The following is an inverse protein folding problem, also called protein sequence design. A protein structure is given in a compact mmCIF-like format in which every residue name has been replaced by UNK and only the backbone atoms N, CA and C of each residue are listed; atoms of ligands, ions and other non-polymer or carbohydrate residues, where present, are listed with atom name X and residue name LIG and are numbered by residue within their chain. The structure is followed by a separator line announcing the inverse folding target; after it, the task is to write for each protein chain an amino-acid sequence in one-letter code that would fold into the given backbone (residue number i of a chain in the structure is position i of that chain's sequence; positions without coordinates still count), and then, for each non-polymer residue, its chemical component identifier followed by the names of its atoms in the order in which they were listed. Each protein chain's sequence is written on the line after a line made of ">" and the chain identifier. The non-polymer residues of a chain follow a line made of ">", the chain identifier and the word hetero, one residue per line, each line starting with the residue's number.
data_IF_345653276761
#
_entry.id   IF_345653276761
#
_cell.length_a   1.000
_cell.length_b   1.000
_cell.length_c   1.000
_cell.angle_alpha   90.00
_cell.angle_beta   90.00
_cell.angle_gamma   90.00
#
_symmetry.space_group_name_H-M   'P 1'
#
loop_
_entity.id
_entity.type
_entity.pdbx_description
1 polymer ?
#
# COMPACT_ATOMS: atom_id res chain seq x y z
N UNK A 1 35.67 -3.87 -8.67
CA UNK A 1 35.73 -3.45 -7.30
C UNK A 1 34.20 -2.54 -6.84
N UNK A 2 33.38 -3.28 -6.43
CA UNK A 2 32.12 -2.86 -6.79
C UNK A 2 31.74 -2.11 -4.92
N UNK A 3 31.43 -1.00 -5.18
CA UNK A 3 31.40 -0.15 -3.82
C UNK A 3 29.81 0.04 -3.48
N UNK A 4 29.66 -0.94 -2.68
CA UNK A 4 28.17 -0.68 -1.68
C UNK A 4 28.32 0.57 -1.29
N UNK A 5 27.23 1.23 -1.56
CA UNK A 5 26.75 2.15 -1.22
C UNK A 5 25.51 1.97 0.51
N UNK A 6 26.13 2.60 1.01
CA UNK A 6 25.09 2.42 2.70
C UNK A 6 24.23 3.50 2.76
N UNK A 7 22.92 2.89 2.67
CA UNK A 7 22.26 3.84 2.96
C UNK A 7 21.43 4.16 3.73
N UNK A 8 22.00 3.68 4.91
CA UNK A 8 21.31 3.46 6.30
C UNK A 8 21.04 4.21 7.08
N UNK A 9 20.89 6.18 6.64
CA UNK A 9 21.09 7.05 7.34
C UNK A 9 20.22 7.91 7.17
N UNK A 10 19.31 7.89 5.77
CA UNK A 10 18.78 8.64 5.02
C UNK A 10 17.01 8.38 4.95
N UNK A 11 16.15 8.38 6.69
CA UNK A 11 14.89 8.05 7.09
C UNK A 11 14.69 9.25 6.72
N UNK A 12 13.85 10.11 6.29
CA UNK A 12 12.93 11.73 6.36
C UNK A 12 12.18 11.53 7.57
N UNK A 13 12.42 11.97 8.84
CA UNK A 13 11.20 12.13 9.58
C UNK A 13 10.19 13.20 9.32
N UNK A 14 9.00 12.19 8.63
CA UNK A 14 7.57 12.83 8.23
C UNK A 14 7.00 12.84 9.86
N UNK A 15 6.82 14.04 10.30
CA UNK A 15 5.87 14.32 11.12
C UNK A 15 4.67 13.71 10.89
N UNK A 16 4.00 13.11 11.53
CA UNK A 16 2.46 12.76 11.81
C UNK A 16 1.14 14.19 12.06
N UNK A 17 0.80 14.18 11.75
CA UNK A 17 -0.63 15.35 12.37
C UNK A 17 -1.29 14.49 13.29
N UNK A 18 -1.53 14.98 14.52
CA UNK A 18 -2.11 14.23 15.82
C UNK A 18 -3.92 13.84 15.63
N UNK A 19 -4.13 13.48 16.71
CA UNK A 19 -5.04 12.11 16.56
C UNK A 19 -6.76 13.51 16.57
N UNK A 20 -7.87 12.69 16.22
CA UNK A 20 -9.02 13.05 16.54
C UNK A 20 -9.55 11.45 16.51
N UNK A 21 -10.34 11.42 17.95
CA UNK A 21 -10.93 11.52 19.14
C UNK A 21 -12.16 9.97 18.30
N UNK A 22 -12.49 8.69 18.16
CA UNK A 22 -13.36 8.68 17.87
C UNK A 22 -14.25 7.65 19.49
N UNK A 23 -15.36 8.22 19.22
CA UNK A 23 -16.14 7.73 20.74
C UNK A 23 -16.74 6.02 20.36
N UNK A 24 -16.48 5.51 21.56
CA UNK A 24 -17.00 3.99 21.80
C UNK A 24 -18.56 4.28 21.63
N UNK A 25 -18.98 3.72 21.25
CA UNK A 25 -20.36 2.57 20.92
C UNK A 25 -20.85 1.24 20.92
N UNK A 26 -21.32 0.93 22.12
CA UNK A 26 -21.38 -0.93 22.31
C UNK A 26 -22.17 -1.78 21.12
N UNK A 27 -21.22 -3.11 21.81
CA UNK A 27 -21.94 -3.96 20.71
C UNK A 27 -21.47 -5.54 20.49
N UNK A 28 -21.66 -6.33 21.43
CA UNK A 28 -20.90 -7.57 21.20
C UNK A 28 -19.70 -8.79 21.86
N UNK A 29 -19.70 -9.56 22.50
CA UNK A 29 -18.64 -10.18 22.64
C UNK A 29 -18.57 -11.12 21.71
N UNK A 30 -17.55 -10.93 21.23
CA UNK A 30 -17.15 -11.81 19.94
C UNK A 30 -15.90 -13.21 21.25
N UNK A 31 -16.13 -14.19 20.92
CA UNK A 31 -15.67 -15.36 21.39
C UNK A 31 -14.49 -15.91 20.60
N UNK A 32 -13.48 -15.49 21.43
CA UNK A 32 -12.22 -15.80 21.41
C UNK A 32 -11.80 -17.55 21.83
N UNK A 33 -11.53 -17.80 20.76
CA UNK A 33 -10.78 -19.39 20.14
C UNK A 33 -9.73 -19.27 20.62
N UNK A 34 -9.14 -19.59 22.12
CA UNK A 34 -7.79 -20.29 21.88
C UNK A 34 -7.12 -20.58 21.37
N UNK A 35 -6.11 -20.85 20.64
CA UNK A 35 -5.60 -21.42 20.08
C UNK A 35 -4.23 -21.70 21.44
N UNK A 36 -4.77 -23.10 21.87
CA UNK A 36 -3.27 -23.61 22.38
C UNK A 36 -2.08 -23.82 22.01
N UNK A 37 -1.38 -23.33 21.96
CA UNK A 37 0.16 -23.74 21.37
C UNK A 37 0.82 -24.61 23.20
N UNK A 38 0.66 -25.75 22.20
CA UNK A 38 1.71 -26.72 23.62
C UNK A 38 3.28 -25.83 23.41
N UNK A 39 3.43 -25.29 24.05
CA UNK A 39 4.65 -25.13 24.29
C UNK A 39 4.82 -26.19 25.71
N UNK A 40 5.88 -26.73 25.28
CA UNK A 40 6.44 -27.70 26.66
C UNK A 40 7.95 -27.45 26.73
N UNK A 41 7.74 -26.59 27.80
CA UNK A 41 9.49 -26.37 28.71
C UNK A 41 9.01 -25.18 29.42
N UNK A 42 8.22 -25.33 30.45
CA UNK A 42 8.18 -25.17 31.16
C UNK A 42 9.08 -25.38 32.82
N UNK A 43 10.13 -24.15 32.96
CA UNK A 43 11.03 -24.40 33.88
C UNK A 43 10.80 -23.31 35.26
N UNK A 44 10.05 -23.48 36.20
CA UNK A 44 10.79 -22.28 37.34
C UNK A 44 9.10 -21.37 37.63
N UNK A 45 8.33 -21.29 38.58
CA UNK A 45 7.32 -20.26 39.08
C UNK A 45 8.16 -18.97 39.73
N UNK A 46 7.85 -18.31 38.78
CA UNK A 46 7.84 -16.90 39.61
C UNK A 46 6.50 -16.39 39.96
N UNK A 47 6.59 -15.77 41.10
CA UNK A 47 4.87 -15.15 40.99
C UNK A 47 4.33 -14.38 40.83
N UNK A 48 2.97 -14.29 40.98
CA UNK A 48 2.10 -13.66 39.68
C UNK A 48 1.78 -12.08 40.43
N UNK A 49 2.17 -11.15 39.23
CA UNK A 49 2.16 -9.60 39.89
C UNK A 49 0.76 -9.34 40.17
N UNK A 50 0.37 -8.62 40.49
CA UNK A 50 -1.67 -8.66 40.68
C UNK A 50 -2.23 -7.76 39.59
N UNK A 51 -1.39 -7.91 38.52
CA UNK A 51 -2.25 -7.18 37.25
C UNK A 51 -1.89 -8.26 36.27
N UNK A 52 -2.53 -9.14 36.16
CA UNK A 52 -3.04 -10.60 35.73
C UNK A 52 -2.24 -10.57 33.97
N UNK A 53 -0.95 -9.43 33.57
CA UNK A 53 -0.07 -9.47 32.71
C UNK A 53 1.05 -10.03 33.06
N UNK A 54 1.47 -11.40 32.03
CA UNK A 54 3.07 -12.07 32.92
C UNK A 54 3.62 -10.35 32.62
N UNK A 55 4.51 -10.60 33.42
CA UNK A 55 6.04 -9.31 33.02
C UNK A 55 6.86 -9.17 31.52
N UNK A 56 6.66 -8.27 30.96
CA UNK A 56 7.08 -7.90 29.83
C UNK A 56 9.00 -8.53 29.55
N UNK A 57 8.80 -9.64 29.05
CA UNK A 57 10.29 -9.90 29.30
C UNK A 57 10.89 -9.05 27.59
N UNK A 58 12.16 -8.03 27.91
CA UNK A 58 12.56 -7.48 27.35
C UNK A 58 13.45 -8.31 26.42
N UNK A 59 14.00 -8.93 27.11
CA UNK A 59 15.39 -10.12 26.40
C UNK A 59 14.39 -10.89 25.11
N UNK A 60 13.45 -11.85 25.27
CA UNK A 60 12.65 -12.56 24.21
C UNK A 60 12.53 -11.52 23.05
N UNK A 61 11.54 -10.03 23.29
CA UNK A 61 11.33 -8.81 22.35
C UNK A 61 12.51 -8.38 21.62
N UNK A 62 13.56 -8.28 22.50
CA UNK A 62 14.75 -7.81 21.57
C UNK A 62 14.90 -8.72 20.76
N UNK A 63 15.27 -10.16 21.27
CA UNK A 63 15.46 -11.30 20.05
C UNK A 63 14.50 -11.43 19.09
N UNK A 64 12.87 -10.91 18.84
CA UNK A 64 11.62 -10.76 17.86
C UNK A 64 12.38 -10.18 17.22
N UNK A 65 12.66 -8.46 17.64
CA UNK A 65 12.67 -7.47 17.04
C UNK A 65 13.75 -7.08 16.02
N UNK A 66 15.03 -7.71 16.72
CA UNK A 66 16.34 -7.80 15.66
C UNK A 66 16.57 -8.97 15.61
N UNK A 67 16.41 -9.77 15.49
CA UNK A 67 16.99 -10.95 15.27
C UNK A 67 16.48 -10.88 13.39
N UNK A 68 17.13 -10.96 12.48
CA UNK A 68 17.63 -11.71 11.06
C UNK A 68 16.51 -12.52 11.06
N UNK A 69 16.89 -13.63 11.17
CA UNK A 69 15.98 -15.32 11.07
C UNK A 69 14.99 -15.11 11.75
N UNK A 70 14.03 -13.97 12.81
CA UNK A 70 13.31 -14.03 12.97
C UNK A 70 12.31 -13.63 12.24
N UNK A 71 12.84 -12.14 11.70
CA UNK A 71 12.22 -11.57 10.24
C UNK A 71 11.83 -12.06 8.67
N UNK A 72 13.05 -13.40 8.66
CA UNK A 72 12.45 -14.06 7.31
C UNK A 72 11.51 -15.30 7.85
N UNK A 73 11.35 -15.81 8.98
CA UNK A 73 10.46 -16.43 9.74
C UNK A 73 8.79 -16.31 9.37
N UNK A 74 9.34 -14.92 10.22
CA UNK A 74 7.97 -14.41 9.75
C UNK A 74 7.97 -14.13 8.85
N UNK A 75 8.23 -14.14 7.69
CA UNK A 75 7.93 -13.33 6.47
C UNK A 75 7.35 -14.97 5.43
N UNK A 76 8.41 -15.85 5.86
CA UNK A 76 8.08 -17.07 5.04
C UNK A 76 6.43 -17.97 5.78
N UNK A 77 6.32 -17.46 7.00
CA UNK A 77 5.06 -18.08 7.88
C UNK A 77 3.74 -17.08 7.14
N UNK A 78 3.80 -15.72 6.65
CA UNK A 78 2.93 -14.77 6.00
C UNK A 78 2.73 -15.80 4.69
N UNK A 79 3.70 -15.63 3.92
CA UNK A 79 4.07 -16.20 2.78
C UNK A 79 3.24 -17.84 2.50
N UNK A 80 3.37 -18.51 3.51
CA UNK A 80 2.88 -19.78 3.33
C UNK A 80 1.26 -19.88 4.07
N UNK A 81 0.64 -19.05 4.87
CA UNK A 81 -0.38 -18.39 5.07
C UNK A 81 -1.07 -17.94 3.84
N UNK A 82 -0.63 -17.37 3.44
CA UNK A 82 -1.20 -16.84 1.78
C UNK A 82 -1.16 -17.60 0.90
N UNK A 83 -0.74 -18.77 0.76
CA UNK A 83 -0.50 -19.78 -0.28
C UNK A 83 -1.73 -20.45 0.03
N UNK A 84 -1.70 -21.16 1.48
CA UNK A 84 -2.67 -21.82 1.90
C UNK A 84 -4.21 -21.06 1.75
N UNK A 85 -4.38 -19.70 2.03
CA UNK A 85 -5.66 -19.04 1.37
C UNK A 85 -6.08 -18.78 0.15
N UNK A 86 -4.75 -18.83 -0.77
CA UNK A 86 -5.36 -18.99 -2.26
C UNK A 86 -5.24 -20.30 -2.59
N UNK A 87 -4.99 -21.24 -2.28
CA UNK A 87 -5.35 -22.51 -2.21
C UNK A 87 -6.88 -23.05 -1.95
N UNK A 88 -7.95 -22.63 -0.41
CA UNK A 88 -8.93 -22.57 -0.18
C UNK A 88 -9.94 -21.71 -1.43
N UNK A 89 -9.48 -20.47 -1.46
CA UNK A 89 -10.01 -20.02 -2.54
C UNK A 89 -10.13 -20.66 -3.35
N UNK A 90 -9.31 -20.94 -4.35
CA UNK A 90 -9.38 -22.13 -5.45
C UNK A 90 -10.01 -23.19 -5.47
N UNK A 91 -10.36 -23.65 -4.15
CA UNK A 91 -11.01 -25.21 -3.51
C UNK A 91 -12.44 -24.49 -3.56
N UNK A 92 -12.81 -22.82 -2.91
CA UNK A 92 -14.25 -22.48 -2.96
C UNK A 92 -14.71 -22.31 -4.31
N UNK A 93 -14.04 -21.85 -5.27
CA UNK A 93 -14.28 -21.39 -6.65
C UNK A 93 -14.34 -21.95 -7.42
N UNK A 94 -14.01 -23.99 -7.12
CA UNK A 94 -13.87 -24.46 -8.62
C UNK A 94 -16.14 -25.18 -8.32
N UNK A 95 -16.39 -24.45 -9.28
CA UNK A 95 -17.27 -24.89 -9.61
C UNK A 95 -18.28 -26.40 -9.50
N UNK A 96 -17.36 -27.34 -9.45
CA UNK A 96 -17.45 -28.53 -9.12
C UNK A 96 -17.88 -28.67 -7.16
N UNK A 97 -17.34 -27.91 -6.51
CA UNK A 97 -17.69 -27.98 -4.88
C UNK A 97 -18.67 -27.27 -3.68
N UNK A 98 -19.38 -26.37 -5.09
CA UNK A 98 -20.03 -25.49 -4.63
C UNK A 98 -21.65 -24.71 -4.79
N UNK A 99 -22.36 -25.96 -5.56
CA UNK A 99 -23.94 -26.03 -5.50
C UNK A 99 -24.99 -26.63 -4.84
N UNK A 100 -24.42 -27.26 -3.62
CA UNK A 100 -25.81 -27.65 -2.77
C UNK A 100 -26.20 -26.94 -2.04
N UNK A 101 -26.88 -25.71 -2.06
CA UNK A 101 -27.60 -25.66 -0.79
C UNK A 101 -29.45 -26.15 -0.92
N UNK A 102 -29.47 -26.77 0.45
CA UNK A 102 -31.17 -27.47 0.19
C UNK A 102 -31.56 -26.37 0.16
N UNK A 103 -32.78 -26.46 -0.44
CA UNK A 103 -33.79 -25.62 -0.91
C UNK A 103 -34.59 -26.14 0.06
N UNK A 104 -35.34 -25.84 0.70
CA UNK A 104 -36.27 -25.99 1.50
C UNK A 104 -37.63 -25.36 0.94
N UNK A 105 -38.43 -26.63 0.68
CA UNK A 105 -39.35 -26.69 -0.39
C UNK A 105 -40.64 -25.50 -0.11
N UNK A 106 -40.25 -24.24 0.54
CA UNK A 106 -41.98 -23.80 1.09
C UNK A 106 -42.05 -22.39 0.90
N UNK A 107 -41.30 -21.97 -0.48
CA UNK A 107 -42.09 -20.32 -0.54
C UNK A 107 -42.53 -20.44 -2.07
N UNK A 108 -43.87 -20.65 -1.95
CA UNK A 108 -44.78 -20.45 -2.86
C UNK A 108 -45.01 -18.81 -2.89
N UNK A 109 -44.18 -17.65 -3.79
CA UNK A 109 -44.53 -16.58 -3.80
C UNK A 109 -45.56 -16.17 -4.40
N UNK A 110 -46.41 -16.76 -4.42
CA UNK A 110 -47.48 -16.65 -5.86
C UNK A 110 -47.78 -14.94 -6.61
N UNK A 111 -47.64 -15.17 -7.54
CA UNK A 111 -47.77 -13.74 -8.66
C UNK A 111 -49.57 -13.59 -8.53
N UNK A 112 -49.59 -12.32 -7.91
CA UNK A 112 -51.13 -11.68 -7.49
C UNK A 112 -51.19 -10.10 -8.12
N UNK A 113 -51.89 -9.64 -8.90
CA UNK A 113 -52.61 -8.31 -9.32
C UNK A 113 -52.10 -7.44 -10.04
N UNK A 114 -52.64 -7.79 -11.79
CA UNK A 114 -52.99 -6.96 -12.73
C UNK A 114 -54.21 -6.84 -12.13
N UNK A 115 -54.96 -5.51 -11.86
CA UNK A 115 -55.93 -4.68 -11.48
C UNK A 115 -55.54 -3.59 -11.18
N UNK A 116 -55.86 -2.29 -12.19
CA UNK A 116 -56.35 -1.02 -11.50
C UNK A 116 -55.27 -0.10 -12.39
N UNK A 117 -55.56 0.70 -13.61
CA UNK A 117 -55.53 1.62 -14.40
C UNK A 117 -55.88 3.09 -13.02
N UNK A 118 -54.98 3.35 -12.23
CA UNK A 118 -55.03 4.71 -11.85
C UNK A 118 -54.56 5.97 -12.84
N UNK A 119 -54.71 6.52 -12.68
CA UNK A 119 -54.37 8.09 -13.24
C UNK A 119 -52.94 8.64 -12.59
N UNK A 120 -52.33 8.60 -13.73
CA UNK A 120 -50.62 8.89 -13.25
C UNK A 120 -50.39 9.70 -12.57
N UNK A 121 -49.93 9.52 -10.87
CA UNK A 121 -50.07 11.12 -10.41
C UNK A 121 -48.50 12.26 -11.14
N UNK A 122 -48.63 13.54 -11.14
CA UNK A 122 -47.56 14.02 -11.95
C UNK A 122 -46.12 13.48 -11.75
N UNK A 123 -45.38 13.26 -10.22
CA UNK A 123 -44.77 12.58 -10.14
C UNK A 123 -44.24 11.31 -11.16
N UNK A 124 -44.89 10.78 -11.57
CA UNK A 124 -44.84 9.59 -12.45
C UNK A 124 -44.07 10.15 -13.76
N UNK A 125 -44.40 11.43 -14.19
CA UNK A 125 -44.14 11.97 -15.46
C UNK A 125 -42.77 12.07 -15.59
N UNK A 126 -42.28 13.06 -14.30
CA UNK A 126 -40.63 13.31 -14.18
C UNK A 126 -39.82 12.28 -14.40
N UNK A 127 -40.52 10.77 -13.54
CA UNK A 127 -40.21 9.46 -14.30
C UNK A 127 -39.56 8.94 -15.11
N UNK A 128 -40.71 9.12 -16.16
CA UNK A 128 -40.76 9.04 -17.21
C UNK A 128 -39.63 9.56 -18.41
N UNK A 129 -39.26 10.71 -18.26
CA UNK A 129 -38.08 11.30 -18.73
C UNK A 129 -36.73 11.05 -18.58
N UNK A 130 -36.73 9.81 -17.67
CA UNK A 130 -35.54 9.44 -17.05
C UNK A 130 -34.68 8.39 -18.15
N UNK A 131 -34.04 8.85 -18.69
CA UNK A 131 -32.71 7.78 -19.98
C UNK A 131 -33.21 6.49 -19.32
N UNK A 132 -33.48 5.21 -20.31
CA UNK A 132 -33.31 3.82 -19.50
C UNK A 132 -31.65 3.61 -19.09
N UNK A 133 -32.25 2.88 -18.11
CA UNK A 133 -30.84 2.66 -17.25
C UNK A 133 -30.00 1.29 -18.11
N UNK A 134 -29.07 2.06 -18.83
CA UNK A 134 -28.31 0.61 -19.17
C UNK A 134 -28.34 -0.42 -18.67
N UNK A 135 -27.90 -1.70 -19.33
CA UNK A 135 -28.14 -3.45 -18.69
C UNK A 135 -27.22 -3.50 -17.57
N UNK A 136 -27.37 -3.80 -17.01
CA UNK A 136 -26.32 -4.44 -15.34
C UNK A 136 -24.97 -4.57 -15.75
N UNK A 137 -25.00 -5.42 -17.36
CA UNK A 137 -23.44 -6.05 -17.80
C UNK A 137 -22.93 -4.77 -18.35
N UNK A 138 -23.41 -3.83 -19.25
CA UNK A 138 -23.11 -2.95 -20.09
C UNK A 138 -22.38 -1.97 -19.20
N UNK A 139 -23.03 -1.51 -18.12
CA UNK A 139 -22.53 -1.10 -16.94
C UNK A 139 -21.21 -1.09 -15.96
N UNK A 140 -20.83 -2.58 -16.28
CA UNK A 140 -19.82 -3.02 -15.41
C UNK A 140 -18.66 -2.89 -16.45
N UNK A 141 -19.10 -3.55 -17.75
CA UNK A 141 -17.89 -3.20 -18.75
C UNK A 141 -17.91 -1.97 -19.23
N UNK A 142 -18.34 -1.25 -19.03
CA UNK A 142 -18.08 0.83 -19.06
C UNK A 142 -17.19 0.58 -17.82
N UNK A 143 -17.31 0.26 -16.60
CA UNK A 143 -16.82 0.46 -14.78
C UNK A 143 -15.08 -0.19 -15.60
N UNK A 144 -14.87 -1.85 -15.98
CA UNK A 144 -14.33 -2.08 -16.11
C UNK A 144 -13.37 -1.00 -17.17
N UNK A 145 -13.36 -0.95 -18.32
CA UNK A 145 -12.71 -0.16 -19.04
C UNK A 145 -12.20 1.17 -18.53
N UNK A 146 -13.39 1.64 -17.89
CA UNK A 146 -12.54 3.11 -16.96
C UNK A 146 -11.18 2.80 -15.89
N UNK A 147 -11.24 1.57 -15.34
CA UNK A 147 -10.43 0.98 -14.11
C UNK A 147 -9.28 0.97 -15.11
N UNK A 148 -9.33 0.22 -16.74
CA UNK A 148 -8.05 -0.07 -17.31
C UNK A 148 -7.61 1.09 -17.79
N UNK A 149 -8.16 2.03 -18.32
CA UNK A 149 -7.70 3.07 -18.68
C UNK A 149 -7.26 4.04 -18.12
N UNK A 150 -7.59 4.25 -16.33
CA UNK A 150 -7.16 4.71 -15.31
C UNK A 150 -5.69 4.29 -14.92
N UNK A 151 -5.63 3.10 -14.84
CA UNK A 151 -4.60 2.26 -14.66
C UNK A 151 -3.36 2.17 -15.80
N UNK A 152 -4.25 2.58 -16.66
CA UNK A 152 -2.83 2.43 -18.21
C UNK A 152 -2.04 4.09 -18.13
N UNK A 153 -2.98 5.42 -17.61
CA UNK A 153 -2.51 6.46 -17.69
C UNK A 153 -1.76 7.11 -16.41
N UNK A 154 -2.37 6.16 -15.01
CA UNK A 154 -1.14 5.96 -13.94
C UNK A 154 -0.20 5.45 -14.00
N UNK A 155 0.05 4.66 -14.81
CA UNK A 155 1.68 4.00 -15.09
C UNK A 155 2.16 4.78 -16.28
N UNK A 156 1.67 5.82 -17.25
CA UNK A 156 2.67 6.51 -18.08
C UNK A 156 3.32 8.24 -17.30
N UNK A 157 1.87 7.88 -16.24
CA UNK A 157 2.12 9.47 -15.28
C UNK A 157 3.51 9.32 -14.49
N UNK A 158 3.49 8.15 -14.53
CA UNK A 158 4.76 7.12 -13.53
C UNK A 158 6.11 7.29 -14.05
N UNK A 159 6.01 6.64 -15.62
CA UNK A 159 7.00 6.68 -15.96
C UNK A 159 7.34 7.90 -16.68
N UNK A 160 6.87 8.67 -17.30
CA UNK A 160 7.08 10.29 -17.47
C UNK A 160 8.01 10.84 -16.51
N UNK A 161 7.06 10.79 -14.92
CA UNK A 161 7.83 11.69 -13.80
C UNK A 161 9.37 11.18 -13.31
N UNK A 162 9.38 9.43 -13.85
CA UNK A 162 11.04 8.85 -13.34
C UNK A 162 11.90 9.45 -14.73
N UNK A 163 11.28 9.73 -15.72
CA UNK A 163 12.16 10.14 -16.70
C UNK A 163 12.46 11.53 -16.92
N UNK A 164 11.81 12.11 -16.37
CA UNK A 164 12.21 13.80 -15.88
C UNK A 164 13.00 13.61 -14.97
N UNK A 165 12.78 12.82 -13.75
CA UNK A 165 13.52 12.78 -12.81
C UNK A 165 15.39 12.17 -12.69
N UNK A 166 15.22 11.26 -13.75
CA UNK A 166 16.55 10.83 -14.11
C UNK A 166 17.03 11.75 -15.08
N UNK A 167 16.42 12.56 -16.11
CA UNK A 167 16.89 13.42 -16.75
C UNK A 167 17.77 15.03 -15.84
N UNK A 168 17.10 15.18 -14.64
CA UNK A 168 17.59 16.07 -13.92
C UNK A 168 18.67 16.18 -13.31
N UNK A 169 18.68 14.52 -12.79
CA UNK A 169 19.63 13.87 -12.00
C UNK A 169 21.15 13.99 -12.91
N UNK A 170 21.29 13.51 -14.36
CA UNK A 170 21.43 13.44 -15.21
C UNK A 170 22.21 14.65 -15.83
N UNK A 171 21.58 15.81 -15.96
CA UNK A 171 21.88 17.02 -16.06
C UNK A 171 22.74 17.37 -15.06
N UNK A 172 22.30 17.29 -13.87
CA UNK A 172 22.92 17.67 -12.36
C UNK A 172 24.20 17.00 -12.75
N UNK A 173 24.32 15.35 -12.65
CA UNK A 173 26.11 14.71 -12.63
C UNK A 173 26.44 15.53 -13.79
N UNK A 174 26.19 15.80 -15.01
CA UNK A 174 27.22 16.50 -15.74
C UNK A 174 28.02 18.24 -15.57
N UNK A 175 27.13 18.58 -15.18
CA UNK A 175 27.50 19.90 -14.63
C UNK A 175 28.58 19.89 -13.32
N UNK A 176 27.46 19.07 -12.39
CA UNK A 176 29.15 18.84 -11.47
C UNK A 176 30.47 18.45 -11.96
N UNK A 177 30.10 16.89 -13.04
CA UNK A 177 31.47 16.59 -13.76
C UNK A 177 32.25 17.87 -14.03
N UNK A 178 31.99 18.80 -14.72
CA UNK A 178 32.31 19.66 -15.63
C UNK A 178 32.70 20.72 -14.94
N UNK A 179 31.94 20.95 -14.00
CA UNK A 179 32.66 21.99 -12.44
C UNK A 179 33.56 21.39 -12.03
N UNK A 180 33.68 20.48 -11.88
CA UNK A 180 34.68 19.70 -11.14
C UNK A 180 36.03 19.62 -12.13
N UNK A 181 36.14 19.41 -13.23
CA UNK A 181 37.12 18.97 -14.37
C UNK A 181 37.85 20.90 -14.13
N UNK A 182 36.65 21.49 -14.30
CA UNK A 182 37.35 23.14 -14.38
C UNK A 182 38.00 23.57 -13.03
N UNK A 183 37.70 23.21 -11.91
CA UNK A 183 38.32 23.53 -10.87
C UNK A 183 39.52 22.87 -10.26
N UNK A 184 38.98 21.21 -10.70
CA UNK A 184 40.57 20.44 -10.46
C UNK A 184 41.57 20.61 -11.48
N UNK A 185 41.58 21.31 -12.47
CA UNK A 185 42.88 21.84 -13.08
C UNK A 185 43.74 22.39 -12.53
N UNK A 186 45.10 21.82 -13.08
CA UNK A 186 46.35 22.47 -12.16
C UNK A 186 47.54 22.94 -13.44
N UNK A 187 48.01 23.56 -13.38
CA UNK A 187 49.43 23.78 -13.84
C UNK A 187 50.51 22.85 -13.96
N UNK A 188 51.64 22.70 -15.13
CA UNK A 188 52.70 21.78 -14.72
C UNK A 188 53.46 22.02 -12.96
N UNK A 189 53.18 23.52 -12.30
CA UNK A 189 54.02 23.85 -11.14
C UNK A 189 52.77 23.19 -10.06
N UNK A 190 51.27 22.25 -10.14
CA UNK A 190 50.60 21.69 -9.40
C UNK A 190 49.90 22.73 -8.92
N UNK A 191 49.73 24.18 -9.68
CA UNK A 191 49.15 25.21 -9.15
C UNK A 191 47.57 25.35 -9.34
N UNK A 192 46.63 25.96 -9.14
CA UNK A 192 45.27 25.84 -9.70
C UNK A 192 45.26 26.38 -11.17
N UNK A 193 44.65 26.10 -11.87
CA UNK A 193 44.50 27.16 -13.00
C UNK A 193 43.56 28.00 -12.54
N UNK A 194 43.57 29.62 -13.12
CA UNK A 194 41.96 30.58 -12.95
C UNK A 194 41.20 30.84 -13.56
N UNK A 195 41.97 30.74 -14.87
CA UNK A 195 40.69 31.20 -15.77
C UNK A 195 39.86 30.32 -15.30
N UNK A 196 39.41 29.15 -15.73
CA UNK A 196 38.05 28.98 -15.56
C UNK A 196 37.43 28.35 -13.54
N UNK A 197 38.24 29.20 -13.19
CA UNK A 197 37.50 29.38 -11.72
C UNK A 197 37.40 30.80 -11.46
N UNK A 198 37.48 31.69 -12.28
CA UNK A 198 37.35 32.95 -12.26
C UNK A 198 36.43 32.90 -13.38
N UNK A 199 36.01 32.54 -14.53
CA UNK A 199 34.90 32.20 -14.45
C UNK A 199 33.92 31.62 -14.52
N UNK A 200 33.61 30.88 -13.52
CA UNK A 200 32.29 30.17 -12.09
C UNK A 200 32.18 31.51 -10.98
N UNK A 201 33.17 32.10 -10.98
CA UNK A 201 33.22 33.47 -10.08
C UNK A 201 32.39 34.07 -10.51
N UNK A 202 32.66 34.40 -11.93
CA UNK A 202 31.36 35.51 -12.73
C UNK A 202 30.57 35.20 -12.68
N UNK A 203 30.10 34.00 -13.01
CA UNK A 203 28.99 33.23 -13.06
C UNK A 203 27.94 33.70 -11.78
N UNK A 204 28.75 32.90 -10.93
CA UNK A 204 27.95 33.01 -9.87
C UNK A 204 27.62 34.52 -9.26
N UNK A 205 28.49 35.56 -9.38
CA UNK A 205 28.05 37.04 -9.18
C UNK A 205 26.94 37.52 -10.33
N UNK A 206 27.10 37.24 -11.26
CA UNK A 206 25.93 37.74 -12.06
C UNK A 206 24.55 36.91 -11.98
N UNK A 207 24.37 35.29 -11.13
CA UNK A 207 23.11 35.13 -11.10
C UNK A 207 22.63 35.18 -9.67
N UNK A 208 23.68 36.19 -8.40
CA UNK A 208 23.60 36.68 -7.42
C UNK A 208 23.10 37.91 -7.27
N UNK A 209 23.14 38.46 -8.99
CA UNK A 209 22.58 39.98 -8.46
C UNK A 209 20.93 39.76 -9.47
#
# INVERSE_FOLDING_TARGET
>A
MEKKRDSFFLSNKKQKPKDKKFQNKDGEPAQKKKKESNDVNDVGPSEPSENGKKPFDKKTYRLKKYSKKYKLEQWEEQRKKRLLNEYQKSVKNDPMAGTYKPISFDEDTTDSTEVGRFVKHPDLLEKLNQKPKKAPFERAKDKFNKVKEERLQKQEAKEKAREERMKKLQEYKKKKQERFKKLSKKNKKGQPVMAGRMELLLDKIKSSK
#
